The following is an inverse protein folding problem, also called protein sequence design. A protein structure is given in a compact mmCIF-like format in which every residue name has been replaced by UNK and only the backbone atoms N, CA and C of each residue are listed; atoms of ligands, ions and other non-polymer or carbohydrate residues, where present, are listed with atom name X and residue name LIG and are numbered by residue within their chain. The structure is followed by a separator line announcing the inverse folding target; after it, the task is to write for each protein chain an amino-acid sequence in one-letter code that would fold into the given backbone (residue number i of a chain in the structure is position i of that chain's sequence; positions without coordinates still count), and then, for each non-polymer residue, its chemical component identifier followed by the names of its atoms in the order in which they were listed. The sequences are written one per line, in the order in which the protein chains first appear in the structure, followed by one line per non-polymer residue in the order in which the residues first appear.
data_IF_615029842772
#
_entry.id   IF_615029842772
#
_cell.length_a   1.000
_cell.length_b   1.000
_cell.length_c   1.000
_cell.angle_alpha   90.00
_cell.angle_beta   90.00
_cell.angle_gamma   90.00
#
_symmetry.space_group_name_H-M   'P 1'
#
loop_
_entity.id
_entity.type
_entity.pdbx_description
1 polymer ?
#
# COMPACT_ATOMS: atom_id res chain seq x y z
N UNK A 1 -25.15 -8.06 17.82
CA UNK A 1 -23.51 -7.91 18.49
C UNK A 1 -22.72 -7.28 17.47
N UNK A 2 -22.63 -5.60 17.92
CA UNK A 2 -21.57 -4.37 16.57
C UNK A 2 -20.65 -4.79 16.77
N UNK A 3 -19.49 -5.59 15.82
CA UNK A 3 -18.44 -6.25 15.86
C UNK A 3 -17.80 -4.58 15.82
N UNK A 4 -17.20 -3.87 16.78
CA UNK A 4 -16.19 -2.79 16.94
C UNK A 4 -14.85 -3.26 16.20
N UNK A 5 -14.61 -3.15 14.80
CA UNK A 5 -13.20 -2.59 14.43
C UNK A 5 -12.59 -1.92 15.07
N UNK A 6 -11.53 -2.05 16.24
CA UNK A 6 -11.06 -1.64 16.56
C UNK A 6 -9.64 -1.14 15.34
N UNK A 7 -10.41 -0.84 13.84
CA UNK A 7 -9.28 -0.07 12.87
C UNK A 7 -8.75 1.39 13.15
N UNK A 8 -7.87 1.23 14.20
CA UNK A 8 -7.48 2.78 14.51
C UNK A 8 -7.04 3.05 13.55
N UNK A 9 -7.41 4.51 12.93
CA UNK A 9 -7.10 5.42 11.88
C UNK A 9 -5.80 5.32 11.50
N UNK A 10 -5.11 5.52 10.86
CA UNK A 10 -3.29 5.77 10.58
C UNK A 10 -3.33 7.47 11.22
N UNK A 11 -4.29 8.61 10.90
CA UNK A 11 -4.08 9.87 11.73
C UNK A 11 -4.77 9.86 13.42
N UNK A 12 -5.59 8.44 14.10
CA UNK A 12 -5.57 8.14 15.30
C UNK A 12 -4.18 8.13 16.31
N UNK A 13 -2.86 7.26 15.79
CA UNK A 13 -2.07 7.20 16.11
C UNK A 13 -1.16 8.21 15.58
N UNK A 14 -0.92 8.65 14.76
CA UNK A 14 0.23 9.70 14.38
C UNK A 14 -0.83 10.92 14.26
N UNK A 15 -0.19 12.28 14.40
CA UNK A 15 0.01 13.29 14.37
C UNK A 15 0.45 14.00 13.09
N UNK A 16 -0.67 13.65 11.65
CA UNK A 16 -0.76 13.92 10.79
C UNK A 16 -0.51 15.29 10.16
N UNK A 17 -1.05 16.23 10.59
CA UNK A 17 -0.98 17.78 10.90
C UNK A 17 -0.06 18.52 11.56
N UNK A 18 0.48 17.66 12.62
CA UNK A 18 2.69 18.60 12.68
C UNK A 18 3.18 17.84 11.66
N UNK A 19 3.33 16.48 11.08
CA UNK A 19 3.91 15.82 10.31
C UNK A 19 4.10 16.93 8.62
N UNK A 20 2.91 17.67 8.18
CA UNK A 20 2.99 17.67 7.32
C UNK A 20 3.08 19.75 7.43
N UNK A 21 3.12 19.98 8.73
CA UNK A 21 3.66 21.55 8.97
C UNK A 21 5.21 21.56 9.07
N UNK A 22 5.63 20.69 9.88
CA UNK A 22 7.31 20.22 9.75
C UNK A 22 7.64 20.51 8.56
N UNK A 23 6.94 19.54 7.64
CA UNK A 23 7.48 19.43 6.62
C UNK A 23 7.65 20.48 5.05
N UNK A 24 6.51 21.74 5.43
CA UNK A 24 6.13 22.57 4.74
C UNK A 24 6.55 23.24 3.42
N UNK A 25 8.11 23.38 3.98
CA UNK A 25 8.60 24.50 3.38
C UNK A 25 9.94 23.71 2.72
N UNK A 26 10.17 22.46 3.33
CA UNK A 26 11.08 21.57 2.58
C UNK A 26 10.16 20.80 0.83
N UNK A 27 9.51 20.30 1.40
CA UNK A 27 8.66 19.30 0.00
C UNK A 27 7.21 19.74 0.05
N UNK A 28 6.64 19.78 -1.08
CA UNK A 28 5.34 19.88 -1.60
C UNK A 28 4.48 18.94 -1.54
N UNK A 29 3.39 18.66 -0.44
CA UNK A 29 2.55 17.47 0.37
C UNK A 29 1.02 17.56 -0.72
N UNK A 30 1.15 16.69 -1.19
CA UNK A 30 -0.34 16.87 -2.19
C UNK A 30 -0.89 15.86 -0.88
N UNK A 31 -2.46 16.16 -0.62
CA UNK A 31 -3.31 15.58 0.20
C UNK A 31 -3.90 14.64 -0.37
N UNK A 32 -4.64 14.75 -1.93
CA UNK A 32 -5.36 14.20 -2.87
C UNK A 32 -4.57 13.41 -4.00
N UNK A 33 -5.10 12.23 -3.80
CA UNK A 33 -4.71 11.08 -5.08
C UNK A 33 -4.44 12.12 -6.09
N UNK A 34 -3.28 12.11 -7.17
CA UNK A 34 -3.58 12.77 -8.17
C UNK A 34 -4.35 11.83 -9.62
N UNK A 35 -4.89 12.38 -10.40
CA UNK A 35 -5.82 11.58 -10.97
C UNK A 35 -4.76 10.69 -11.96
N UNK A 36 -3.91 10.42 -12.24
CA UNK A 36 -3.21 9.62 -13.22
C UNK A 36 -2.62 8.47 -11.93
N UNK A 37 -2.53 8.82 -10.95
CA UNK A 37 -2.23 7.48 -10.24
C UNK A 37 -4.42 6.74 -9.34
N UNK A 38 -5.03 7.55 -9.78
CA UNK A 38 -6.62 7.24 -9.21
C UNK A 38 -6.65 5.62 -10.04
N UNK A 39 -5.93 5.22 -11.05
CA UNK A 39 -5.98 3.56 -11.82
C UNK A 39 -5.78 2.72 -10.86
N UNK A 40 -5.97 2.98 -9.60
CA UNK A 40 -6.10 1.92 -8.38
C UNK A 40 -7.07 1.44 -7.98
N UNK A 41 -8.44 0.97 -9.08
CA UNK A 41 -9.90 0.73 -8.89
C UNK A 41 -10.32 -0.42 -8.94
N UNK A 42 -11.38 -0.63 -8.05
CA UNK A 42 -11.84 -1.76 -7.31
C UNK A 42 -11.62 -3.01 -8.84
N UNK A 43 -11.98 -2.24 -9.95
CA UNK A 43 -11.90 -3.22 -11.23
C UNK A 43 -10.48 -3.27 -11.51
N UNK A 44 -9.37 -2.76 -11.59
CA UNK A 44 -8.02 -2.42 -11.63
C UNK A 44 -7.57 -3.82 -11.10
N UNK A 45 -7.97 -3.85 -9.69
CA UNK A 45 -7.09 -5.14 -8.51
C UNK A 45 -8.77 -6.35 -9.01
N UNK A 46 -9.53 -6.29 -9.46
CA UNK A 46 -10.39 -7.55 -9.81
C UNK A 46 -10.36 -8.42 -10.82
N UNK A 47 -9.15 -8.05 -11.93
CA UNK A 47 -8.89 -8.47 -13.31
C UNK A 47 -8.05 -9.86 -13.02
N UNK A 48 -7.34 -9.88 -11.95
CA UNK A 48 -6.56 -10.65 -11.09
C UNK A 48 -5.57 -11.71 -12.19
N UNK A 49 -5.05 -11.31 -13.74
CA UNK A 49 -3.79 -11.46 -14.11
C UNK A 49 -3.18 -10.06 -13.99
N UNK A 50 -1.93 -10.04 -13.23
CA UNK A 50 -0.83 -9.37 -12.63
C UNK A 50 0.32 -10.29 -13.65
N UNK A 51 1.48 -9.24 -14.21
CA UNK A 51 2.71 -10.08 -14.35
C UNK A 51 3.30 -10.82 -13.12
N UNK A 52 2.95 -9.90 -12.32
CA UNK A 52 4.15 -9.92 -10.60
C UNK A 52 3.23 -10.56 -9.71
N UNK A 53 2.11 -11.45 -10.33
CA UNK A 53 1.33 -11.98 -9.31
C UNK A 53 1.83 -13.92 -9.35
N UNK A 54 2.48 -13.98 -8.20
CA UNK A 54 2.81 -15.65 -8.11
C UNK A 54 1.93 -16.24 -7.17
N UNK A 55 1.65 -17.36 -7.82
CA UNK A 55 0.32 -18.29 -7.10
C UNK A 55 0.78 -19.48 -6.46
N UNK A 56 1.94 -19.31 -6.52
CA UNK A 56 2.79 -20.35 -6.55
C UNK A 56 3.16 -20.40 -4.88
N UNK A 57 3.41 -19.23 -4.26
CA UNK A 57 4.43 -18.73 -3.16
C UNK A 57 4.11 -19.62 -1.78
N UNK A 58 4.88 -19.91 -1.26
CA UNK A 58 5.13 -21.26 -0.33
C UNK A 58 3.85 -20.16 1.22
N UNK A 59 3.53 -20.80 2.23
CA UNK A 59 3.21 -19.59 3.29
C UNK A 59 4.05 -19.39 4.09
N UNK A 60 5.15 -20.05 3.90
CA UNK A 60 6.51 -19.42 4.40
C UNK A 60 7.34 -19.87 4.06
N UNK A 61 8.46 -18.69 3.33
CA UNK A 61 9.00 -18.58 2.37
C UNK A 61 10.45 -17.93 2.89
N UNK A 62 11.89 -18.64 2.26
CA UNK A 62 13.23 -17.81 2.83
C UNK A 62 13.39 -16.84 2.47
N UNK A 63 14.49 -15.93 2.48
CA UNK A 63 15.14 -14.79 1.82
C UNK A 63 15.11 -14.88 0.52
N UNK A 64 15.94 -15.94 0.14
CA UNK A 64 16.98 -16.44 -0.80
C UNK A 64 15.18 -17.02 -2.09
N UNK A 65 13.96 -17.66 -1.46
CA UNK A 65 13.03 -17.90 -2.27
C UNK A 65 12.41 -16.62 -2.59
N UNK A 66 12.85 -15.45 -1.77
CA UNK A 66 11.85 -14.21 -2.27
C UNK A 66 12.45 -13.69 -3.75
N UNK A 67 14.26 -13.96 -3.05
CA UNK A 67 15.18 -13.00 -3.94
C UNK A 67 15.53 -13.61 -5.63
N UNK A 68 15.11 -14.96 -5.71
CA UNK A 68 14.55 -15.54 -6.68
C UNK A 68 13.63 -15.39 -7.64
N UNK A 69 12.40 -15.72 -7.04
CA UNK A 69 10.82 -16.06 -7.65
C UNK A 69 9.97 -14.91 -8.02
N UNK A 70 10.55 -13.87 -6.61
CA UNK A 70 9.55 -12.12 -6.19
C UNK A 70 10.34 -11.11 -6.80
N UNK A 71 11.92 -10.88 -6.84
CA UNK A 71 12.14 -10.22 -7.38
C UNK A 71 11.98 -9.79 -8.77
N UNK A 72 12.14 -10.87 -9.44
CA UNK A 72 12.31 -10.51 -11.26
C UNK A 72 11.02 -10.45 -11.35
N UNK A 73 9.65 -10.52 -10.60
CA UNK A 73 8.32 -10.24 -10.99
C UNK A 73 7.86 -8.79 -10.65
N UNK A 74 8.80 -8.11 -9.83
CA UNK A 74 8.10 -7.28 -9.23
C UNK A 74 8.80 -5.45 -10.24
#
# INVERSE_FOLDING_TARGET
MKLLCFCSLFTDIFDVDHFIDVLRDEVSIVKELPSDYSSSTREYYGTGIKATRIKTAPVQATADWYIENVLPVL
#
